data_IF_868761864750
#
_entry.id   IF_868761864750
#
_cell.length_a   1.000
_cell.length_b   1.000
_cell.length_c   1.000
_cell.angle_alpha   90.00
_cell.angle_beta   90.00
_cell.angle_gamma   90.00
#
_symmetry.space_group_name_H-M   'P 1'
#
loop_
_entity.id
_entity.type
_entity.pdbx_description
1 polymer ?
#
# COMPACT_ATOMS: atom_id res chain seq x y z
N UNK A 1 15.11 -25.62 43.28
CA UNK A 1 13.75 -25.08 42.74
C UNK A 1 13.77 -24.40 41.15
N UNK A 2 13.62 -24.93 39.96
CA UNK A 2 13.30 -24.84 38.51
C UNK A 2 12.42 -23.64 38.24
N UNK A 3 11.31 -23.17 38.96
CA UNK A 3 10.42 -22.10 38.52
C UNK A 3 10.80 -21.42 38.14
N UNK A 4 12.29 -20.79 38.46
CA UNK A 4 12.05 -19.02 38.40
C UNK A 4 12.97 -19.18 36.70
N UNK A 5 13.81 -20.47 36.28
CA UNK A 5 14.19 -20.01 34.92
C UNK A 5 12.91 -19.91 33.70
N UNK A 6 12.26 -20.74 33.71
CA UNK A 6 10.95 -21.52 32.97
C UNK A 6 10.69 -19.84 32.60
N UNK A 7 9.87 -19.25 33.66
CA UNK A 7 9.05 -17.89 34.23
C UNK A 7 10.13 -16.82 33.41
N UNK A 8 11.08 -16.53 33.79
CA UNK A 8 12.12 -15.58 33.41
C UNK A 8 12.14 -16.14 31.58
N UNK A 9 12.41 -17.08 31.10
CA UNK A 9 12.46 -17.39 29.44
C UNK A 9 11.01 -16.92 29.27
N UNK A 10 9.89 -17.05 29.55
CA UNK A 10 8.45 -16.81 29.02
C UNK A 10 8.04 -15.20 28.95
N UNK A 11 8.95 -14.60 29.85
CA UNK A 11 8.87 -13.31 30.12
C UNK A 11 9.86 -12.78 28.79
N UNK A 12 10.96 -13.08 28.69
CA UNK A 12 11.56 -12.35 27.37
C UNK A 12 10.89 -13.13 26.19
N UNK A 13 10.11 -13.78 26.33
CA UNK A 13 9.43 -14.54 24.84
C UNK A 13 8.50 -13.24 24.67
N UNK A 14 7.63 -13.06 25.48
CA UNK A 14 6.16 -11.90 25.63
C UNK A 14 6.90 -10.73 25.35
N UNK A 15 7.87 -10.33 26.14
CA UNK A 15 8.17 -8.94 25.84
C UNK A 15 9.05 -8.97 24.14
N UNK A 16 9.48 -9.83 23.33
CA UNK A 16 10.05 -9.84 22.14
C UNK A 16 8.71 -10.09 21.26
N UNK A 17 7.43 -10.84 21.45
CA UNK A 17 6.43 -10.64 21.09
C UNK A 17 5.87 -10.03 20.64
N UNK A 18 5.58 -8.99 22.00
CA UNK A 18 5.07 -7.46 22.30
C UNK A 18 5.37 -6.22 20.89
N UNK A 19 7.07 -6.52 21.46
CA UNK A 19 7.85 -5.46 20.52
C UNK A 19 7.78 -5.90 18.90
N UNK A 20 7.07 -7.03 18.31
CA UNK A 20 6.73 -7.65 16.81
C UNK A 20 5.83 -6.73 16.80
N UNK A 21 4.78 -7.47 17.57
CA UNK A 21 3.29 -7.06 17.24
C UNK A 21 3.67 -5.15 17.41
N UNK A 22 3.68 -4.72 18.22
CA UNK A 22 4.03 -3.18 18.18
C UNK A 22 4.49 -2.55 16.59
N UNK A 23 5.74 -3.30 16.19
CA UNK A 23 6.54 -2.80 15.08
C UNK A 23 5.50 -3.42 13.91
N UNK A 24 4.73 -4.90 13.81
CA UNK A 24 3.40 -4.58 13.14
C UNK A 24 2.01 -3.77 12.82
N UNK A 25 1.57 -3.60 14.09
CA UNK A 25 0.81 -2.17 13.82
C UNK A 25 0.99 -1.04 13.09
N UNK A 26 2.37 -1.12 13.48
CA UNK A 26 2.84 0.35 13.35
C UNK A 26 3.16 0.29 11.66
N UNK A 27 3.66 -0.52 10.79
CA UNK A 27 3.59 -0.69 9.28
C UNK A 27 2.65 -1.19 8.78
N UNK A 28 1.57 -1.45 9.35
CA UNK A 28 0.13 -1.48 8.61
C UNK A 28 -0.48 -0.63 8.68
N UNK A 29 -0.48 0.61 9.72
CA UNK A 29 -0.80 1.76 9.69
C UNK A 29 -0.01 2.64 8.46
N UNK A 30 1.31 2.47 8.16
CA UNK A 30 2.05 3.20 7.44
C UNK A 30 1.51 2.66 6.10
N UNK A 31 1.28 1.50 5.91
CA UNK A 31 1.01 1.04 4.50
C UNK A 31 -0.73 1.19 4.16
N UNK A 32 -1.47 1.60 5.03
CA UNK A 32 -2.80 2.15 5.08
C UNK A 32 -2.75 3.59 4.40
N UNK A 33 -1.83 4.43 5.40
CA UNK A 33 -1.53 5.61 4.79
C UNK A 33 -1.15 5.76 3.50
N UNK A 34 -0.08 5.18 2.96
CA UNK A 34 0.75 4.83 1.52
C UNK A 34 -0.15 4.50 0.55
N UNK A 35 -1.10 3.27 1.00
CA UNK A 35 -2.48 2.92 -0.28
C UNK A 35 -3.27 4.18 -0.11
N UNK A 36 -3.44 4.79 0.68
CA UNK A 36 -4.71 6.08 0.02
C UNK A 36 -4.10 7.37 -0.35
N UNK A 37 -2.55 7.41 -0.10
CA UNK A 37 -1.86 8.27 -0.97
C UNK A 37 -1.75 7.96 -2.83
N UNK A 38 -1.19 6.79 -2.81
CA UNK A 38 -1.59 6.36 -3.72
C UNK A 38 -2.72 6.30 -4.92
N UNK A 39 -3.93 6.33 -4.03
CA UNK A 39 -5.09 6.51 -4.62
C UNK A 39 -6.07 7.71 -4.97
N UNK A 40 -5.02 8.99 -3.67
CA UNK A 40 -5.01 9.82 -4.67
C UNK A 40 -4.64 10.78 -5.45
N UNK A 41 -3.34 10.02 -5.80
CA UNK A 41 -2.27 10.09 -7.05
C UNK A 41 -3.21 9.44 -8.07
N UNK A 42 -3.53 8.66 -8.49
CA UNK A 42 -4.41 7.87 -9.14
C UNK A 42 -5.21 8.76 -9.47
N UNK A 43 -6.30 8.86 -8.72
CA UNK A 43 -7.04 10.03 -9.23
C UNK A 43 -7.06 11.92 -10.01
N UNK A 44 -5.76 11.57 -9.44
CA UNK A 44 -5.33 12.77 -9.76
C UNK A 44 -4.71 12.78 -11.01
N UNK A 45 -4.14 11.70 -11.63
CA UNK A 45 -3.62 11.50 -13.09
C UNK A 45 -4.70 11.76 -13.73
N UNK A 46 -5.89 10.73 -13.14
CA UNK A 46 -6.69 10.00 -14.03
C UNK A 46 -7.53 11.69 -14.81
N UNK A 47 -7.52 12.68 -13.64
CA UNK A 47 -8.88 13.88 -13.96
C UNK A 47 -7.64 15.06 -14.70
N UNK A 48 -6.12 14.54 -14.89
CA UNK A 48 -5.47 15.41 -15.65
C UNK A 48 -5.36 15.08 -16.70
N UNK A 49 -5.78 13.42 -17.40
CA UNK A 49 -5.46 13.01 -18.66
C UNK A 49 -7.51 13.14 -19.14
N UNK A 50 -8.23 13.02 -18.40
CA UNK A 50 -9.95 13.51 -18.49
C UNK A 50 -9.75 14.48 -19.24
N UNK A 51 -10.64 13.98 -20.49
CA UNK A 51 -10.87 15.16 -21.37
C UNK A 51 -10.09 15.63 -22.47
N UNK A 52 -8.25 15.11 -22.47
CA UNK A 52 -7.06 15.34 -23.42
C UNK A 52 -7.34 13.77 -24.25
N UNK A 53 -6.51 13.80 -25.64
CA UNK A 53 -6.58 13.05 -26.07
C UNK A 53 -5.10 12.31 -26.36
N UNK A 54 -4.85 12.49 -24.58
CA UNK A 54 -3.56 11.34 -24.28
C UNK A 54 -4.02 10.06 -24.07
N UNK A 55 -3.58 9.01 -24.78
CA UNK A 55 -3.52 7.56 -25.02
C UNK A 55 -2.72 6.75 -23.79
N UNK A 56 -1.47 7.56 -23.99
CA UNK A 56 -0.36 7.02 -23.22
C UNK A 56 0.48 7.70 -22.92
N UNK A 57 1.18 7.31 -22.08
CA UNK A 57 2.74 8.11 -21.61
C UNK A 57 4.06 7.22 -21.65
N UNK A 58 5.17 7.56 -21.24
CA UNK A 58 6.33 6.74 -20.64
C UNK A 58 7.19 6.95 -20.03
N UNK A 59 7.06 6.46 -18.69
CA UNK A 59 7.96 7.27 -17.87
C UNK A 59 8.32 5.67 -17.15
N UNK A 60 10.00 5.81 -16.70
CA UNK A 60 11.16 5.12 -16.66
C UNK A 60 10.61 3.60 -17.33
N UNK A 61 11.11 4.01 -19.19
CA UNK A 61 11.00 2.86 -19.86
C UNK A 61 9.25 2.37 -19.76
N UNK A 62 8.75 2.09 -18.67
CA UNK A 62 7.38 1.77 -18.63
C UNK A 62 6.52 2.92 -19.48
N UNK A 63 5.39 2.07 -20.23
CA UNK A 63 4.14 2.57 -21.43
C UNK A 63 2.72 2.42 -19.98
N UNK A 64 2.69 3.61 -20.08
CA UNK A 64 0.95 3.75 -18.97
C UNK A 64 0.53 4.13 -19.76
N UNK A 65 -0.84 3.45 -20.41
CA UNK A 65 -2.31 3.70 -20.83
C UNK A 65 -2.86 3.67 -20.41
N UNK A 66 -3.90 4.88 -20.84
CA UNK A 66 -4.64 5.65 -20.41
C UNK A 66 -6.31 4.78 -21.28
N UNK A 67 -7.10 4.15 -21.17
CA UNK A 67 -8.36 3.89 -21.35
C UNK A 67 -9.43 4.27 -21.16
N UNK A 68 -9.60 5.33 -22.02
CA UNK A 68 -11.06 6.27 -22.44
C UNK A 68 -12.15 5.03 -22.80
N UNK A 69 -12.85 4.92 -21.82
CA UNK A 69 -14.27 3.80 -21.94
C UNK A 69 -15.31 4.75 -22.80
N UNK A 70 -14.45 5.46 -24.22
CA UNK A 70 -15.80 6.80 -24.30
C UNK A 70 -16.20 5.71 -25.67
N UNK A 71 -16.77 4.79 -25.86
CA UNK A 71 -17.45 4.60 -27.23
C UNK A 71 -18.38 3.64 -27.58
N UNK A 72 -19.91 4.70 -27.63
CA UNK A 72 -20.86 3.76 -28.26
C UNK A 72 -20.67 3.50 -29.62
N UNK A 73 -20.45 1.86 -29.72
CA UNK A 73 -20.26 1.72 -31.14
C UNK A 73 -21.83 1.58 -31.57
N UNK A 74 -22.18 2.04 -32.83
CA UNK A 74 -23.28 2.34 -33.70
C UNK A 74 -22.92 1.39 -34.66
N UNK A 75 -23.80 0.11 -35.11
CA UNK A 75 -23.06 -0.69 -36.66
C UNK A 75 -23.83 0.51 -37.74
#
# INVERSE_FOLDING_TARGET
MPENEQDKQNEQFLQSLENFVRRYLRLRDTLKELNKEKKDLEDAIIQMVEGTDIEHIIVDGMVVEFENKTKIKLK
#
